data_IF_711875649258
#
_entry.id   IF_711875649258
#
_cell.length_a   1.000
_cell.length_b   1.000
_cell.length_c   1.000
_cell.angle_alpha   90.00
_cell.angle_beta   90.00
_cell.angle_gamma   90.00
#
_symmetry.space_group_name_H-M   'P 1'
#
loop_
_entity.id
_entity.type
_entity.pdbx_description
1 polymer ?
#
# COMPACT_ATOMS: atom_id res chain seq x y z
N UNK A 1 16.66 -1.47 -31.18
CA UNK A 1 15.98 -2.46 -31.74
C UNK A 1 16.13 -3.98 -31.35
N UNK A 2 15.00 -3.94 -30.95
CA UNK A 2 14.62 -4.82 -29.80
C UNK A 2 14.07 -6.14 -30.73
N UNK A 3 15.00 -7.54 -30.88
CA UNK A 3 14.60 -8.17 -31.81
C UNK A 3 13.38 -8.78 -30.77
N UNK A 4 12.19 -9.06 -31.94
CA UNK A 4 10.74 -9.47 -31.53
C UNK A 4 10.94 -10.85 -31.31
N UNK A 5 10.93 -11.46 -29.91
CA UNK A 5 11.13 -12.74 -29.94
C UNK A 5 9.72 -13.96 -30.86
N UNK A 6 10.00 -14.11 -31.85
CA UNK A 6 9.60 -14.88 -32.45
C UNK A 6 8.65 -15.86 -31.47
N UNK A 7 7.31 -16.09 -31.31
CA UNK A 7 6.29 -16.82 -30.61
C UNK A 7 6.31 -18.18 -31.80
N UNK A 8 6.84 -19.33 -31.10
CA UNK A 8 6.99 -20.20 -32.38
C UNK A 8 5.29 -20.67 -31.92
N UNK A 9 4.84 -20.79 -33.19
CA UNK A 9 3.26 -21.41 -33.25
C UNK A 9 3.01 -22.41 -32.37
N UNK A 10 1.72 -22.75 -31.90
CA UNK A 10 1.13 -24.09 -30.86
C UNK A 10 1.77 -25.03 -31.87
N UNK A 11 2.53 -26.18 -30.95
CA UNK A 11 2.78 -27.22 -31.99
C UNK A 11 1.09 -28.39 -31.96
N UNK A 12 0.71 -27.90 -32.75
CA UNK A 12 -0.88 -29.13 -33.07
C UNK A 12 -0.23 -30.50 -32.80
N UNK A 13 -0.84 -30.63 -31.73
CA UNK A 13 -0.74 -32.42 -31.17
C UNK A 13 -1.87 -33.35 -32.37
N UNK A 14 -1.30 -34.27 -33.00
CA UNK A 14 -2.24 -35.20 -33.78
C UNK A 14 -3.75 -35.52 -33.04
N UNK A 15 -4.52 -35.70 -33.47
CA UNK A 15 -5.76 -36.15 -32.95
C UNK A 15 -5.54 -37.58 -31.97
N UNK A 16 -4.39 -38.39 -32.50
CA UNK A 16 -4.05 -39.80 -32.00
C UNK A 16 -2.98 -39.97 -31.05
N UNK A 17 -2.80 -39.02 -30.66
CA UNK A 17 -1.46 -38.60 -29.46
C UNK A 17 -2.52 -39.05 -28.36
N UNK A 18 -2.19 -40.06 -27.71
CA UNK A 18 -3.00 -40.11 -26.06
C UNK A 18 -2.28 -38.77 -25.37
N UNK A 19 -2.82 -38.53 -24.31
CA UNK A 19 -2.00 -37.05 -23.95
C UNK A 19 -1.11 -37.15 -23.26
N UNK A 20 -0.56 -38.85 -22.66
CA UNK A 20 0.59 -38.94 -21.68
C UNK A 20 1.72 -39.26 -23.21
N UNK A 21 1.55 -39.80 -24.82
CA UNK A 21 2.58 -39.52 -25.20
C UNK A 21 2.91 -38.47 -26.17
N UNK A 22 2.13 -37.10 -25.40
CA UNK A 22 2.58 -35.92 -26.55
C UNK A 22 4.11 -35.36 -25.64
N UNK A 23 5.14 -35.13 -26.64
CA UNK A 23 6.84 -35.04 -26.09
C UNK A 23 6.53 -33.84 -25.18
N UNK A 24 7.11 -34.11 -23.83
CA UNK A 24 6.85 -33.74 -22.82
C UNK A 24 8.27 -32.80 -22.95
N UNK A 25 8.43 -31.89 -21.63
CA UNK A 25 9.53 -31.19 -21.62
C UNK A 25 11.09 -31.96 -20.89
N UNK A 26 12.19 -31.95 -21.83
CA UNK A 26 13.46 -32.68 -21.51
C UNK A 26 13.92 -32.25 -20.15
N UNK A 27 13.93 -33.45 -18.76
CA UNK A 27 14.04 -32.75 -17.39
C UNK A 27 15.72 -32.85 -17.39
N UNK A 28 16.72 -33.27 -18.48
CA UNK A 28 18.12 -33.14 -18.53
C UNK A 28 18.27 -31.76 -18.75
N UNK A 29 18.73 -31.28 -18.02
CA UNK A 29 19.11 -29.63 -18.26
C UNK A 29 18.48 -28.63 -17.25
N UNK A 30 17.60 -29.09 -17.37
CA UNK A 30 15.85 -28.10 -16.98
C UNK A 30 16.74 -27.61 -15.32
N UNK A 31 16.75 -26.05 -15.25
CA UNK A 31 16.17 -25.71 -14.22
C UNK A 31 15.72 -25.28 -13.50
N UNK A 32 15.30 -25.16 -12.01
CA UNK A 32 14.22 -25.18 -11.28
C UNK A 32 13.39 -23.65 -11.79
N UNK A 33 14.23 -22.54 -12.17
CA UNK A 33 13.65 -21.18 -12.83
C UNK A 33 12.90 -21.49 -13.93
N UNK A 34 13.50 -22.00 -15.19
CA UNK A 34 13.01 -22.57 -16.29
C UNK A 34 11.35 -23.49 -16.19
N UNK A 35 11.70 -24.55 -15.24
CA UNK A 35 10.61 -25.08 -14.89
C UNK A 35 9.58 -24.48 -14.03
N UNK A 36 9.67 -23.56 -13.16
CA UNK A 36 8.85 -22.81 -12.35
C UNK A 36 7.91 -21.33 -13.91
N UNK A 37 8.83 -21.55 -14.43
CA UNK A 37 8.49 -20.05 -15.58
C UNK A 37 7.61 -20.97 -16.59
N UNK A 38 7.83 -22.20 -16.94
CA UNK A 38 6.97 -22.79 -18.04
C UNK A 38 5.75 -23.61 -17.22
N UNK A 39 5.62 -24.06 -16.10
CA UNK A 39 4.28 -24.33 -15.20
C UNK A 39 3.24 -22.77 -14.89
N UNK A 40 4.19 -21.40 -15.23
CA UNK A 40 3.33 -20.36 -14.61
C UNK A 40 2.76 -19.99 -15.87
N UNK A 41 3.59 -20.33 -17.23
CA UNK A 41 2.74 -20.22 -18.48
C UNK A 41 1.50 -20.67 -18.74
N UNK A 42 1.75 -21.93 -18.28
CA UNK A 42 0.84 -22.74 -18.85
C UNK A 42 0.11 -22.55 -17.80
N UNK A 43 -0.35 -22.88 -16.83
CA UNK A 43 -1.62 -22.25 -15.56
C UNK A 43 -1.56 -20.66 -15.59
N UNK A 44 -1.47 -19.77 -16.42
CA UNK A 44 -1.52 -18.47 -16.98
C UNK A 44 -2.66 -18.15 -18.36
N UNK A 45 -2.36 -19.50 -18.63
CA UNK A 45 -3.11 -19.61 -20.13
C UNK A 45 -4.66 -20.05 -19.41
N UNK A 46 -4.74 -21.35 -18.29
CA UNK A 46 -5.73 -22.08 -17.80
C UNK A 46 -6.56 -21.30 -17.09
N UNK A 47 -5.79 -19.76 -16.51
CA UNK A 47 -6.21 -19.61 -15.65
C UNK A 47 -7.35 -18.69 -16.03
N UNK A 48 -8.40 -18.22 -15.72
CA UNK A 48 -9.99 -17.09 -15.86
C UNK A 48 -9.16 -16.09 -15.58
N UNK A 49 -9.63 -15.17 -16.47
CA UNK A 49 -9.62 -13.81 -15.76
C UNK A 49 -10.37 -13.53 -14.77
N UNK A 50 -9.88 -13.01 -13.19
CA UNK A 50 -10.60 -12.56 -12.16
C UNK A 50 -11.03 -11.46 -12.72
N UNK A 51 -12.80 -11.29 -12.71
CA UNK A 51 -13.65 -9.91 -12.78
C UNK A 51 -13.14 -9.04 -12.20
N UNK A 52 -13.32 -9.09 -10.12
CA UNK A 52 -13.05 -8.15 -9.65
C UNK A 52 -11.28 -7.69 -9.59
N UNK A 53 -10.43 -8.51 -9.89
CA UNK A 53 -9.06 -7.86 -10.06
C UNK A 53 -9.41 -7.26 -11.76
N UNK A 54 -9.75 -7.30 -12.25
CA UNK A 54 -9.90 -6.64 -14.09
C UNK A 54 -10.21 -5.38 -13.19
N UNK A 55 -11.69 -5.14 -12.81
CA UNK A 55 -12.65 -3.94 -11.86
C UNK A 55 -11.41 -3.17 -11.36
N UNK A 56 -10.82 -3.57 -10.08
CA UNK A 56 -9.82 -2.82 -9.21
C UNK A 56 -8.29 -2.01 -9.73
N UNK A 57 -8.23 -3.08 -10.66
CA UNK A 57 -7.24 -2.46 -12.54
C UNK A 57 -7.22 -1.21 -12.87
N UNK A 58 -8.72 -1.44 -13.18
CA UNK A 58 -9.13 -0.01 -14.09
C UNK A 58 -9.31 1.08 -12.96
N UNK A 59 -9.87 0.56 -11.68
CA UNK A 59 -10.08 1.88 -11.36
C UNK A 59 -8.33 2.33 -10.72
N UNK A 60 -7.72 1.44 -10.74
CA UNK A 60 -6.21 1.94 -10.18
C UNK A 60 -5.52 2.92 -11.55
N UNK A 61 -6.33 2.35 -13.02
CA UNK A 61 -5.64 3.12 -14.10
C UNK A 61 -6.58 4.61 -13.88
N UNK A 62 -7.67 4.84 -14.14
CA UNK A 62 -8.50 5.68 -13.63
C UNK A 62 -7.96 6.91 -12.86
N UNK A 63 -7.85 6.42 -11.61
CA UNK A 63 -7.36 7.06 -10.26
C UNK A 63 -5.65 7.94 -10.70
N UNK A 64 -4.83 7.07 -11.07
CA UNK A 64 -3.12 7.25 -11.54
C UNK A 64 -3.38 8.66 -12.45
N UNK A 65 -4.40 8.08 -13.52
CA UNK A 65 -4.79 8.79 -15.22
C UNK A 65 -5.11 10.01 -14.43
N UNK A 66 -6.29 10.55 -13.44
CA UNK A 66 -6.39 11.80 -12.82
C UNK A 66 -5.30 12.16 -12.16
N UNK A 67 -4.52 11.57 -11.60
CA UNK A 67 -3.49 12.48 -10.71
C UNK A 67 -2.08 12.95 -11.37
N UNK A 68 -1.91 11.48 -12.31
CA UNK A 68 -0.46 12.08 -12.81
C UNK A 68 -0.31 12.68 -14.42
N UNK A 69 -2.10 12.64 -15.18
CA UNK A 69 -2.32 12.79 -16.97
C UNK A 69 -1.76 11.84 -17.42
N UNK A 70 -1.36 10.45 -16.88
CA UNK A 70 -1.45 9.23 -17.35
C UNK A 70 -1.70 7.92 -17.07
N UNK A 71 -2.33 7.03 -17.83
CA UNK A 71 -2.84 5.83 -16.88
C UNK A 71 -1.39 4.95 -17.38
N UNK A 72 -1.34 3.94 -15.75
CA UNK A 72 0.11 2.90 -16.11
C UNK A 72 -1.00 1.91 -16.56
N UNK A 73 0.04 0.72 -16.69
CA UNK A 73 0.31 -0.67 -17.51
C UNK A 73 -0.40 -1.52 -16.27
N UNK A 74 -0.38 -2.68 -16.45
CA UNK A 74 -1.29 -3.77 -15.49
C UNK A 74 0.38 -3.93 -14.52
N UNK A 75 1.31 -4.01 -15.45
CA UNK A 75 2.71 -4.47 -15.20
C UNK A 75 3.59 -3.24 -14.34
N UNK A 76 2.94 -2.18 -14.60
CA UNK A 76 3.77 -1.11 -13.61
C UNK A 76 2.89 -0.74 -12.43
N UNK A 77 1.75 -1.51 -12.44
CA UNK A 77 1.06 -1.42 -11.29
C UNK A 77 1.31 -2.83 -9.79
N UNK A 78 1.79 -4.02 -10.81
CA UNK A 78 1.85 -5.38 -10.14
C UNK A 78 3.42 -4.74 -9.74
N UNK A 79 4.21 -4.00 -10.49
CA UNK A 79 5.76 -3.61 -9.77
C UNK A 79 5.48 -2.65 -8.95
N UNK A 80 4.88 -1.76 -8.93
CA UNK A 80 4.69 -0.75 -7.69
C UNK A 80 4.19 -0.80 -6.54
N UNK A 81 3.49 -1.99 -6.47
CA UNK A 81 3.13 -2.67 -5.06
C UNK A 81 4.52 -3.40 -4.40
N UNK A 82 5.55 -3.31 -4.98
CA UNK A 82 6.61 -4.46 -4.66
C UNK A 82 7.59 -3.17 -4.24
N UNK A 83 7.22 -1.73 -4.41
CA UNK A 83 8.51 -0.69 -3.86
C UNK A 83 8.82 -1.05 -2.50
N UNK A 84 10.18 -0.78 -2.87
CA UNK A 84 10.89 -0.99 -1.57
C UNK A 84 10.40 0.16 -0.22
N UNK A 85 9.67 1.16 -0.46
CA UNK A 85 8.94 1.88 0.56
C UNK A 85 7.36 1.67 1.13
N UNK A 86 7.41 0.51 0.53
CA UNK A 86 6.19 -0.47 1.39
C UNK A 86 6.93 -1.33 2.33
N UNK A 87 5.99 -1.05 3.54
CA UNK A 87 6.44 -2.35 4.83
C UNK A 87 5.91 -3.92 3.93
N UNK A 88 6.30 -5.34 4.20
CA UNK A 88 5.65 -6.56 3.82
C UNK A 88 4.28 -6.58 4.10
N UNK A 89 3.88 -6.13 4.98
CA UNK A 89 2.52 -6.01 5.78
C UNK A 89 1.54 -5.41 4.72
N UNK A 90 2.23 -4.18 4.46
CA UNK A 90 1.34 -3.38 3.67
C UNK A 90 1.00 -4.00 2.12
N UNK A 91 2.43 -4.67 1.40
CA UNK A 91 2.47 -4.73 0.35
C UNK A 91 1.29 -6.38 0.33
N UNK A 92 1.56 -6.98 1.13
CA UNK A 92 0.37 -8.09 1.54
C UNK A 92 -1.00 -7.62 1.50
N UNK A 93 -1.42 -6.35 1.73
CA UNK A 93 -2.60 -5.76 2.20
C UNK A 93 -2.77 -5.13 0.32
N UNK A 94 -2.25 -4.72 -0.37
CA UNK A 94 -1.97 -4.08 -1.21
C UNK A 94 -2.57 -5.10 -2.80
N UNK A 95 -1.73 -5.91 -2.41
CA UNK A 95 -1.77 -7.61 -3.20
C UNK A 95 -3.39 -8.12 -3.08
N UNK A 96 -3.35 -8.40 -1.49
CA UNK A 96 -5.16 -8.81 -1.08
C UNK A 96 -6.17 -8.30 -1.81
N UNK A 97 -5.80 -6.98 -1.49
CA UNK A 97 -6.77 -5.48 -2.07
C UNK A 97 -7.05 -5.35 -4.08
N UNK A 98 -6.41 -5.55 -4.31
CA UNK A 98 -5.97 -6.07 -5.68
C UNK A 98 -6.64 -6.93 -6.45
N UNK A 99 -6.90 -7.98 -5.77
CA UNK A 99 -7.12 -9.59 -6.16
C UNK A 99 -8.65 -9.30 -5.82
N UNK A 100 -9.02 -8.55 -4.56
CA UNK A 100 -10.36 -8.65 -3.89
C UNK A 100 -10.48 -9.74 -2.93
N UNK A 101 -9.55 -9.56 -2.54
CA UNK A 101 -9.18 -11.17 -1.67
C UNK A 101 -9.26 -11.05 -0.20
N UNK A 102 -9.60 -9.77 -0.06
CA UNK A 102 -10.19 -9.59 1.31
C UNK A 102 -10.93 -9.98 1.42
N UNK A 103 -12.00 -10.87 3.37
CA UNK A 103 -13.49 -10.91 3.36
C UNK A 103 -13.88 -9.90 3.82
N UNK A 104 -14.34 -9.77 3.09
CA UNK A 104 -15.60 -8.20 3.55
C UNK A 104 -16.68 -7.99 2.42
N UNK A 105 -17.70 -7.44 2.90
CA UNK A 105 -19.15 -7.28 2.22
C UNK A 105 -19.79 -8.19 1.29
N UNK A 106 -19.77 -8.39 0.26
CA UNK A 106 -20.17 -9.45 -0.58
C UNK A 106 -20.05 -11.06 -0.60
N UNK A 107 -18.49 -10.64 0.12
CA UNK A 107 -17.78 -12.46 0.72
C UNK A 107 -19.03 -12.78 1.71
N UNK A 108 -19.47 -12.14 2.80
CA UNK A 108 -20.07 -12.39 3.53
C UNK A 108 -22.05 -12.81 3.41
N UNK A 109 -22.17 -12.23 2.15
CA UNK A 109 -23.65 -11.94 2.11
C UNK A 109 -24.76 -12.94 2.14
N UNK A 110 -24.10 -14.65 1.67
CA UNK A 110 -24.94 -15.79 0.94
C UNK A 110 -23.90 -16.55 2.33
N UNK A 111 -23.46 -16.15 3.32
CA UNK A 111 -23.45 -17.34 4.62
C UNK A 111 -24.15 -17.23 5.37
N UNK A 112 -24.12 -18.26 6.38
CA UNK A 112 -25.56 -18.07 7.35
C UNK A 112 -25.52 -17.62 8.72
N UNK A 113 -25.90 -17.43 9.64
CA UNK A 113 -25.75 -16.77 11.06
C UNK A 113 -24.60 -17.42 11.73
N UNK A 114 -23.52 -16.30 12.18
CA UNK A 114 -23.56 -14.83 12.34
C UNK A 114 -23.09 -14.49 11.27
N UNK A 115 -22.42 -14.77 10.35
CA UNK A 115 -21.11 -14.73 9.24
C UNK A 115 -22.12 -13.53 8.22
N UNK A 116 -22.96 -13.81 8.06
CA UNK A 116 -24.08 -12.92 7.00
C UNK A 116 -24.11 -11.20 7.66
N UNK A 117 -23.65 -11.33 8.84
CA UNK A 117 -23.70 -9.98 9.63
C UNK A 117 -22.31 -8.89 8.78
N UNK A 118 -21.73 -9.76 8.71
CA UNK A 118 -20.33 -8.91 8.32
C UNK A 118 -20.42 -8.62 6.92
N UNK A 119 -21.69 -8.43 6.37
CA UNK A 119 -21.37 -8.17 4.56
C UNK A 119 -21.82 -6.32 5.12
N UNK A 120 -22.56 -5.97 6.15
CA UNK A 120 -23.12 -5.09 6.45
C UNK A 120 -22.11 -4.13 7.37
N UNK A 121 -22.08 -2.89 7.16
CA UNK A 121 -21.24 -2.16 8.23
C UNK A 121 -22.68 -1.28 9.06
N UNK A 122 -22.33 -2.01 10.14
CA UNK A 122 -23.61 -1.16 11.08
C UNK A 122 -23.76 -0.21 11.73
N UNK A 123 -22.20 0.81 11.62
CA UNK A 123 -22.49 2.34 11.06
C UNK A 123 -23.15 2.99 10.64
N UNK A 124 -22.94 2.47 9.35
CA UNK A 124 -23.49 3.30 8.12
C UNK A 124 -24.39 2.38 7.68
N UNK A 125 -25.03 1.37 7.54
CA UNK A 125 -26.36 0.36 7.18
C UNK A 125 -25.77 -0.04 5.23
N UNK A 126 -24.53 -0.27 5.14
CA UNK A 126 -24.19 -0.05 3.30
C UNK A 126 -23.69 -1.68 3.48
N UNK A 127 -23.08 -1.76 2.33
CA UNK A 127 -22.05 -3.00 2.28
C UNK A 127 -20.81 -2.55 2.60
N UNK A 128 -20.31 -3.43 3.63
CA UNK A 128 -19.09 -2.98 3.88
C UNK A 128 -17.50 -3.66 3.01
N UNK A 129 -17.47 -2.89 2.15
CA UNK A 129 -16.47 -3.00 1.12
C UNK A 129 -15.13 -2.52 1.27
N UNK A 130 -14.09 -2.48 0.63
CA UNK A 130 -13.03 -1.64 1.23
C UNK A 130 -13.01 -0.50 0.51
N UNK A 131 -13.82 0.10 -0.12
CA UNK A 131 -14.05 1.64 -0.64
C UNK A 131 -14.58 2.41 0.38
N UNK A 132 -15.70 1.36 1.33
CA UNK A 132 -16.22 2.32 2.23
C UNK A 132 -15.21 1.80 3.49
N UNK A 133 -15.10 1.00 3.87
CA UNK A 133 -14.29 0.66 5.42
C UNK A 133 -12.73 2.22 5.23
N UNK A 134 -12.47 2.18 3.83
CA UNK A 134 -10.86 3.02 3.81
C UNK A 134 -11.24 4.81 3.73
N UNK A 135 -12.73 4.59 3.04
CA UNK A 135 -12.95 5.89 2.83
C UNK A 135 -14.34 6.68 3.16
N UNK A 136 -14.93 5.90 3.08
CA UNK A 136 -16.58 6.19 3.32
C UNK A 136 -17.09 6.20 4.82
N UNK A 137 -16.68 5.59 5.67
CA UNK A 137 -17.07 5.07 6.36
C UNK A 137 -16.86 5.96 7.70
N UNK A 138 -18.33 6.09 8.60
CA UNK A 138 -18.18 6.81 10.06
C UNK A 138 -17.78 6.67 10.93
N UNK A 139 -16.27 5.57 10.76
CA UNK A 139 -16.12 5.13 11.48
C UNK A 139 -14.82 5.91 12.31
N UNK A 140 -14.53 6.24 13.45
CA UNK A 140 -13.56 6.90 14.30
C UNK A 140 -12.54 6.53 13.95
N UNK A 141 -12.04 5.35 13.36
CA UNK A 141 -10.89 5.02 12.68
C UNK A 141 -10.63 5.94 11.56
N UNK A 142 -11.44 5.69 10.82
CA UNK A 142 -10.97 6.25 9.04
C UNK A 142 -10.81 8.14 9.47
N UNK A 143 -11.90 8.22 9.72
CA UNK A 143 -12.08 9.76 9.96
C UNK A 143 -10.48 10.43 10.43
N UNK A 144 -9.90 9.55 11.86
CA UNK A 144 -8.98 10.04 12.15
C UNK A 144 -7.58 9.66 12.25
N UNK A 145 -7.53 8.91 11.50
CA UNK A 145 -6.14 8.44 10.31
C UNK A 145 -6.25 9.56 9.25
N UNK A 146 -7.21 9.46 8.65
CA UNK A 146 -6.85 10.29 7.09
C UNK A 146 -6.74 11.77 7.89
N UNK A 147 -7.62 12.39 8.95
CA UNK A 147 -6.94 13.63 9.53
C UNK A 147 -5.99 13.17 9.17
N UNK A 148 -5.40 13.30 10.35
CA UNK A 148 -4.27 13.05 10.82
C UNK A 148 -2.72 13.15 9.75
N UNK A 149 -3.24 12.06 8.59
CA UNK A 149 -2.52 12.02 7.06
C UNK A 149 -2.23 13.50 6.51
N UNK A 150 -4.05 14.36 6.44
CA UNK A 150 -3.64 15.45 5.76
C UNK A 150 -3.10 16.45 6.63
N UNK A 151 -3.29 16.63 8.05
CA UNK A 151 -2.75 17.76 8.90
C UNK A 151 -1.04 17.70 8.58
N UNK A 152 -0.81 16.31 9.03
CA UNK A 152 0.51 15.60 8.96
C UNK A 152 1.40 16.76 7.41
N UNK A 153 0.73 16.59 6.26
CA UNK A 153 1.20 17.14 5.23
C UNK A 153 0.91 18.35 4.81
N UNK A 154 -0.15 19.42 5.43
CA UNK A 154 -0.28 20.60 5.74
C UNK A 154 0.48 21.85 5.25
N UNK A 155 1.89 21.21 5.47
CA UNK A 155 2.97 22.30 5.14
C UNK A 155 3.35 22.11 3.74
N UNK A 156 3.57 20.97 2.83
CA UNK A 156 4.62 20.48 1.80
C UNK A 156 3.52 20.29 0.45
N UNK A 157 1.36 20.59 1.13
CA UNK A 157 0.99 20.21 0.08
C UNK A 157 -0.03 21.25 0.23
N UNK A 158 -0.64 22.04 -0.50
CA UNK A 158 -1.69 23.21 -1.14
C UNK A 158 -3.00 22.15 -0.67
N UNK A 159 -3.00 21.38 -1.49
CA UNK A 159 -4.68 20.65 -1.42
C UNK A 159 -4.45 19.28 -0.99
N UNK A 160 -5.05 18.22 -0.06
CA UNK A 160 -5.22 16.74 0.37
C UNK A 160 -5.42 16.07 -0.99
N UNK A 161 -4.77 15.20 -1.71
CA UNK A 161 -5.78 14.89 -2.95
C UNK A 161 -6.77 13.99 -2.93
N UNK A 162 -8.00 13.86 -3.44
CA UNK A 162 -8.91 13.33 -3.93
C UNK A 162 -9.13 11.53 -4.01
N UNK A 163 -9.07 11.16 -2.54
CA UNK A 163 -8.72 9.91 -2.53
C UNK A 163 -9.62 8.63 -3.12
N UNK A 164 -9.30 8.17 -3.84
CA UNK A 164 -10.72 6.75 -4.05
C UNK A 164 -9.67 4.97 -3.96
N UNK A 165 -10.24 4.18 -3.73
CA UNK A 165 -9.27 2.84 -3.71
C UNK A 165 -9.30 2.58 -4.53
N UNK A 166 -9.04 3.64 -6.17
CA UNK A 166 -7.89 3.48 -6.75
C UNK A 166 -6.54 3.97 -6.69
N UNK A 167 -6.97 4.86 -5.88
CA UNK A 167 -5.37 5.92 -5.61
C UNK A 167 -5.11 5.44 -4.57
N UNK A 168 -5.73 4.21 -3.50
CA UNK A 168 -5.50 3.66 -2.26
C UNK A 168 -4.32 2.31 -2.79
N UNK A 169 -4.96 1.74 -4.25
CA UNK A 169 -4.82 0.74 -4.55
C UNK A 169 -3.35 0.93 -5.05
N UNK A 170 -3.45 1.96 -6.27
CA UNK A 170 -2.27 2.55 -7.09
C UNK A 170 -1.40 3.34 -6.06
N UNK A 171 -1.44 3.66 -4.92
CA UNK A 171 -0.48 4.49 -4.05
C UNK A 171 0.63 4.96 -4.55
N UNK A 172 1.59 3.53 -5.06
CA UNK A 172 3.14 4.13 -5.45
C UNK A 172 2.94 4.32 -6.99
N UNK A 173 2.40 4.75 -7.73
CA UNK A 173 2.21 4.92 -9.01
C UNK A 173 2.12 6.49 -8.54
N UNK A 174 0.87 7.24 -7.62
CA UNK A 174 1.07 8.87 -7.94
C UNK A 174 2.01 9.72 -7.99
N UNK A 175 2.10 10.27 -8.79
CA UNK A 175 3.48 11.70 -8.69
C UNK A 175 2.55 13.43 -7.90
N UNK A 176 3.54 13.57 -7.08
CA UNK A 176 3.30 14.89 -6.41
C UNK A 176 4.25 15.88 -7.18
N UNK A 177 3.69 17.05 -7.82
CA UNK A 177 4.29 18.10 -8.01
C UNK A 177 3.59 19.34 -7.89
N UNK A 178 4.08 19.99 -6.91
CA UNK A 178 4.46 21.40 -6.31
C UNK A 178 4.72 22.29 -7.38
N UNK A 179 3.91 23.55 -7.93
CA UNK A 179 4.34 24.30 -8.78
C UNK A 179 4.34 23.61 -9.59
N UNK A 180 3.87 22.61 -10.97
CA UNK A 180 4.32 21.53 -11.90
C UNK A 180 5.78 20.62 -11.74
N UNK A 181 6.98 20.96 -10.98
CA UNK A 181 8.24 20.57 -10.62
C UNK A 181 8.12 19.19 -10.17
N UNK A 182 8.84 18.35 -10.46
CA UNK A 182 9.07 17.03 -10.12
C UNK A 182 9.57 16.67 -8.61
N UNK A 183 8.88 16.64 -7.60
CA UNK A 183 9.46 16.56 -6.20
C UNK A 183 9.32 15.15 -5.86
N UNK A 184 10.43 14.42 -5.80
CA UNK A 184 10.50 13.10 -5.30
C UNK A 184 10.74 12.77 -3.94
N UNK A 185 10.74 13.95 -3.30
CA UNK A 185 11.04 13.49 -1.68
C UNK A 185 9.65 13.16 -1.32
N UNK A 186 8.76 14.71 -1.79
CA UNK A 186 7.09 14.88 -1.35
C UNK A 186 6.48 13.73 -1.90
N UNK A 187 6.70 13.20 -3.70
CA UNK A 187 5.91 12.06 -3.77
C UNK A 187 6.27 10.93 -3.26
N UNK A 188 7.73 10.74 -2.73
CA UNK A 188 7.58 9.73 -1.92
C UNK A 188 7.08 9.37 -0.55
N UNK A 189 7.20 10.96 0.12
CA UNK A 189 6.21 10.72 1.37
C UNK A 189 4.92 10.60 1.44
N UNK A 190 4.38 11.44 0.29
CA UNK A 190 2.46 10.91 -0.18
C UNK A 190 2.72 9.58 -0.30
N UNK A 191 3.18 8.89 -0.85
CA UNK A 191 3.32 7.37 -0.94
C UNK A 191 2.98 6.40 -0.25
N UNK A 192 4.33 6.98 0.86
CA UNK A 192 4.48 6.02 2.29
C UNK A 192 3.29 6.70 3.04
N UNK A 193 2.82 8.11 3.00
CA UNK A 193 1.65 7.73 4.43
C UNK A 193 0.29 7.69 3.79
N UNK A 194 0.00 7.99 2.53
CA UNK A 194 -1.55 7.24 2.18
C UNK A 194 -1.33 5.27 2.39
N UNK A 195 -0.24 4.90 2.06
CA UNK A 195 -0.18 3.24 2.09
C UNK A 195 -0.14 2.63 3.73
N UNK A 196 0.39 3.83 4.03
CA UNK A 196 0.24 3.24 5.68
C UNK A 196 -0.52 3.56 6.66
N UNK A 197 -0.94 4.47 6.19
CA UNK A 197 -2.51 5.55 6.52
C UNK A 197 -4.00 4.13 6.25
N UNK A 198 -3.98 3.72 5.03
CA UNK A 198 -4.99 2.94 4.60
C UNK A 198 -4.76 1.49 5.13
N UNK A 199 -3.55 1.04 5.15
CA UNK A 199 -3.48 -0.20 6.22
C UNK A 199 -3.62 -0.08 7.68
N UNK A 200 -3.47 0.72 8.40
CA UNK A 200 -3.72 1.25 9.72
C UNK A 200 -5.02 1.09 9.76
N UNK A 201 -6.01 1.78 8.79
CA UNK A 201 -7.90 2.17 8.88
C UNK A 201 -7.90 0.70 8.84
N UNK A 202 -7.09 -0.27 7.56
CA UNK A 202 -7.96 -1.83 7.74
C UNK A 202 -7.64 -2.03 8.84
N UNK A 203 -6.36 -2.18 9.91
CA UNK A 203 -5.84 -2.89 11.07
C UNK A 203 -7.24 -2.63 12.15
N UNK A 204 -7.30 -1.69 12.22
CA UNK A 204 -8.29 -0.78 13.76
C UNK A 204 -9.99 -0.96 13.43
N UNK A 205 -9.96 -1.27 12.01
CA UNK A 205 -11.27 -1.69 11.26
C UNK A 205 -11.58 -3.38 11.76
N UNK A 206 -10.17 -4.27 11.19
CA UNK A 206 -10.44 -5.50 11.93
C UNK A 206 -11.02 -5.71 13.36
N UNK A 207 -9.61 -4.99 14.22
CA UNK A 207 -10.03 -5.15 15.20
C UNK A 207 -11.22 -4.48 16.29
N UNK A 208 -12.13 -3.57 15.90
CA UNK A 208 -13.36 -3.61 15.77
C UNK A 208 -14.63 -4.30 15.63
N UNK A 209 -14.05 -4.49 14.56
CA UNK A 209 -15.53 -5.23 13.57
C UNK A 209 -15.24 -6.93 13.97
N UNK A 210 -14.08 -7.58 14.05
CA UNK A 210 -13.46 -8.66 14.12
C UNK A 210 -13.17 -9.11 15.48
N UNK A 211 -12.61 -8.38 16.37
CA UNK A 211 -12.01 -8.60 17.85
C UNK A 211 -12.85 -8.42 18.86
N UNK A 212 -13.62 -7.51 18.28
CA UNK A 212 -14.15 -6.35 19.66
C UNK A 212 -15.59 -6.74 18.78
N UNK A 213 -16.19 -7.53 17.95
CA UNK A 213 -17.33 -7.74 17.46
C UNK A 213 -18.60 -6.13 17.60
N UNK A 214 -17.87 -5.05 17.09
CA UNK A 214 -17.95 -4.00 17.26
C UNK A 214 -18.70 -2.87 18.41
N UNK A 215 -17.87 -3.96 19.71
CA UNK A 215 -18.18 -3.36 21.06
C UNK A 215 -17.55 -1.94 20.98
N UNK A 216 -18.21 -0.81 20.83
CA UNK A 216 -17.61 0.55 21.08
C UNK A 216 -16.65 0.58 22.00
N UNK A 217 -17.07 0.75 23.44
CA UNK A 217 -16.59 0.40 24.84
C UNK A 217 -15.16 -0.10 24.49
N UNK A 218 -14.72 -1.29 24.09
CA UNK A 218 -13.53 -1.84 23.78
C UNK A 218 -12.96 -1.50 22.73
N UNK A 219 -13.29 -0.60 21.38
CA UNK A 219 -13.11 -0.04 20.43
C UNK A 219 -11.96 0.86 20.66
N UNK A 220 -11.04 1.15 20.11
CA UNK A 220 -9.90 2.17 20.32
C UNK A 220 -9.87 3.62 20.34
N UNK A 221 -10.17 4.23 21.19
CA UNK A 221 -9.90 5.79 21.11
C UNK A 221 -9.11 6.93 20.30
N UNK A 222 -9.90 8.17 19.98
CA UNK A 222 -9.10 8.68 19.07
C UNK A 222 -7.42 8.92 19.28
N UNK A 223 -7.27 9.16 21.04
CA UNK A 223 -5.50 9.25 21.32
C UNK A 223 -5.37 7.99 21.37
N UNK A 224 -5.42 6.94 21.81
CA UNK A 224 -5.41 5.56 20.94
C UNK A 224 -5.17 5.40 19.11
N UNK A 225 -5.77 5.38 18.45
CA UNK A 225 -5.35 5.52 17.42
C UNK A 225 -4.61 6.46 16.95
N UNK A 226 -4.47 7.74 17.23
CA UNK A 226 -3.90 8.94 17.05
C UNK A 226 -2.09 8.10 17.31
N UNK A 227 -2.15 7.61 18.71
CA UNK A 227 -0.79 7.29 19.35
C UNK A 227 -0.41 6.06 17.93
N UNK A 228 -0.89 5.31 17.93
CA UNK A 228 -0.77 4.21 16.64
C UNK A 228 -0.98 4.77 15.36
N UNK A 229 -1.14 5.89 14.77
CA UNK A 229 -0.99 6.21 13.49
C UNK A 229 0.66 6.65 13.90
N UNK A 230 1.11 7.77 14.67
CA UNK A 230 2.25 8.53 15.05
C UNK A 230 3.70 7.39 15.25
N UNK A 231 3.11 6.16 15.64
CA UNK A 231 4.05 5.00 16.01
C UNK A 231 4.29 4.29 14.72
N UNK A 232 3.34 3.96 13.65
CA UNK A 232 3.49 3.72 12.67
C UNK A 232 4.27 4.39 11.92
N UNK A 233 4.35 6.15 11.20
CA UNK A 233 4.97 6.69 10.62
C UNK A 233 6.39 6.76 11.20
N UNK A 234 6.76 7.37 12.54
CA UNK A 234 8.14 7.13 13.34
C UNK A 234 8.33 5.75 12.97
N UNK A 235 7.74 4.56 12.95
CA UNK A 235 8.63 3.56 12.67
C UNK A 235 9.15 3.73 10.88
N UNK A 236 8.46 3.99 10.09
CA UNK A 236 9.09 4.39 8.80
C UNK A 236 10.40 5.30 9.05
N UNK A 237 10.35 6.63 9.29
CA UNK A 237 11.39 7.70 9.53
C UNK A 237 12.44 6.33 10.08
N UNK A 238 12.74 5.93 11.16
CA UNK A 238 13.47 4.73 11.67
C UNK A 238 13.97 4.09 10.56
N UNK A 239 12.88 3.55 9.81
CA UNK A 239 13.42 2.33 8.33
C UNK A 239 14.26 3.07 7.82
N UNK A 240 13.73 3.95 7.31
CA UNK A 240 14.53 4.80 6.40
C UNK A 240 15.90 5.22 7.00
N UNK A 241 16.04 5.86 7.82
CA UNK A 241 17.40 5.83 8.77
C UNK A 241 18.37 4.96 8.57
N UNK A 242 17.67 3.43 9.26
CA UNK A 242 18.82 2.59 9.43
C UNK A 242 19.25 1.99 7.17
N UNK A 243 18.22 1.90 6.59
CA UNK A 243 18.58 1.67 5.38
C UNK A 243 19.75 2.75 4.50
N UNK A 244 19.79 3.29 5.83
CA UNK A 244 20.99 5.04 4.50
C UNK A 244 22.37 3.87 5.15
N UNK A 245 22.48 3.09 5.80
CA UNK A 245 23.93 2.77 6.38
C UNK A 245 24.78 2.00 5.34
N UNK A 246 25.43 2.95 4.43
CA UNK A 246 25.55 2.39 3.21
C UNK A 246 27.51 1.34 4.04
N UNK A 247 27.62 1.20 4.97
CA UNK A 247 28.80 -0.05 5.46
C UNK A 247 28.05 -1.03 5.80
N UNK A 248 26.54 -1.25 5.80
CA UNK A 248 26.10 -2.51 5.87
C UNK A 248 25.17 -2.70 4.90
N UNK A 249 24.32 -2.08 4.08
CA UNK A 249 23.48 -2.36 3.00
C UNK A 249 24.39 -1.77 1.28
N UNK A 250 25.66 -1.27 1.51
CA UNK A 250 26.56 -1.16 0.50
C UNK A 250 25.71 -0.91 -1.01
N UNK A 251 25.34 -0.66 -2.06
CA UNK A 251 24.72 -0.42 -3.14
C UNK A 251 23.30 -0.74 -3.16
N UNK A 252 22.64 -1.48 -1.72
CA UNK A 252 21.27 -1.48 -1.82
C UNK A 252 20.78 -0.75 -0.33
N UNK A 253 21.91 0.23 -0.20
CA UNK A 253 21.36 1.26 1.04
C UNK A 253 20.77 2.46 0.37
N UNK A 254 19.53 2.78 0.96
CA UNK A 254 18.78 4.16 0.68
C UNK A 254 19.72 5.35 0.62
N UNK A 255 19.44 6.29 -0.07
CA UNK A 255 20.34 7.37 -0.69
C UNK A 255 19.65 8.19 0.59
N UNK A 256 21.10 9.31 1.37
CA UNK A 256 20.41 9.96 2.20
C UNK A 256 19.81 11.21 2.01
N UNK A 257 20.30 12.14 0.24
CA UNK A 257 19.01 12.55 0.35
C UNK A 257 17.91 12.74 0.09
N UNK A 258 17.52 11.66 -0.57
CA UNK A 258 16.37 10.67 -0.52
C UNK A 258 15.40 11.31 0.73
N UNK A 259 16.42 10.74 1.76
CA UNK A 259 15.21 10.31 3.22
C UNK A 259 15.35 11.92 3.72
N UNK A 260 15.83 12.51 3.29
CA UNK A 260 15.87 14.21 3.75
C UNK A 260 15.05 14.49 3.52
N UNK A 261 14.69 15.15 1.95
CA UNK A 261 13.52 15.62 1.21
C UNK A 261 12.81 14.55 1.21
N UNK A 262 12.42 13.52 1.48
CA UNK A 262 11.09 12.99 2.03
C UNK A 262 10.42 13.26 3.59
N UNK A 263 11.42 13.34 4.17
CA UNK A 263 10.57 13.63 5.49
C UNK A 263 10.66 15.22 5.79
N UNK A 264 11.68 16.42 4.91
CA UNK A 264 12.10 17.81 4.97
C UNK A 264 10.56 18.24 5.51
N UNK A 265 10.65 19.14 6.49
CA UNK A 265 9.16 19.90 6.91
C UNK A 265 8.77 19.04 7.73
N UNK A 266 8.46 17.94 7.41
CA UNK A 266 7.26 17.14 8.56
C UNK A 266 7.69 16.31 9.77
N UNK A 267 9.19 16.68 10.44
CA UNK A 267 9.52 16.12 11.63
C UNK A 267 9.35 16.98 12.57
N UNK A 268 9.41 16.81 13.72
CA UNK A 268 9.56 17.62 14.85
C UNK A 268 10.55 17.62 15.04
N UNK A 269 11.53 18.26 15.06
CA UNK A 269 13.67 18.37 15.52
C UNK A 269 13.85 19.57 16.62
N UNK A 270 14.60 18.43 17.50
CA UNK A 270 14.92 19.37 18.49
C UNK A 270 15.83 20.44 17.96
N UNK A 271 16.48 21.42 19.02
CA UNK A 271 16.82 22.82 18.67
C UNK A 271 18.39 22.61 18.61
N UNK A 272 19.00 23.04 17.47
CA UNK A 272 20.40 22.85 17.11
C UNK A 272 20.35 21.38 16.32
N UNK A 273 19.78 20.55 15.96
CA UNK A 273 19.52 19.56 15.07
C UNK A 273 20.29 20.14 13.49
N UNK A 274 21.52 19.43 13.13
CA UNK A 274 22.00 19.84 11.64
C UNK A 274 21.07 19.19 10.43
N UNK A 275 21.31 19.81 9.75
CA UNK A 275 20.49 19.62 8.29
C UNK A 275 20.48 18.22 7.79
N UNK A 276 21.17 17.61 7.82
CA UNK A 276 21.30 15.72 8.03
C UNK A 276 21.11 15.18 9.84
N UNK A 277 20.39 15.29 10.33
CA UNK A 277 19.06 14.61 11.03
C UNK A 277 19.36 13.26 11.35
N UNK A 278 19.84 12.75 9.82
CA UNK A 278 19.88 11.07 9.89
C UNK A 278 20.15 10.56 10.79
N UNK A 279 21.56 10.80 11.72
CA UNK A 279 22.25 9.76 12.63
C UNK A 279 22.07 10.85 14.09
N UNK A 280 20.89 11.69 13.63
CA UNK A 280 20.81 12.46 15.43
C UNK A 280 19.89 11.41 16.27
N UNK A 281 20.01 11.20 17.44
CA UNK A 281 18.10 11.09 18.24
C UNK A 281 17.53 12.22 18.35
N UNK A 282 16.24 11.61 19.20
CA UNK A 282 15.00 12.40 18.93
C UNK A 282 14.23 13.13 18.20
N UNK A 283 14.47 12.72 16.81
CA UNK A 283 13.43 12.63 15.78
C UNK A 283 12.11 11.77 15.14
N UNK A 284 11.22 12.84 15.58
CA UNK A 284 9.93 12.00 15.83
C UNK A 284 8.61 12.97 15.32
N UNK A 285 7.55 12.36 14.79
CA UNK A 285 6.59 12.72 14.15
C UNK A 285 5.56 12.91 15.83
N UNK A 286 5.22 13.97 16.04
CA UNK A 286 4.92 14.83 17.57
C UNK A 286 3.86 13.95 17.66
N UNK A 287 4.22 13.35 19.20
CA UNK A 287 3.18 13.86 20.39
C UNK A 287 3.27 15.46 20.76
N UNK A 288 2.10 16.27 20.32
CA UNK A 288 2.06 17.58 20.79
C UNK A 288 1.73 17.11 22.72
N UNK A 289 3.08 17.55 22.93
CA UNK A 289 3.41 18.23 24.21
C UNK A 289 4.35 19.15 24.09
N UNK A 290 4.17 20.26 23.89
CA UNK A 290 4.61 21.74 24.35
C UNK A 290 4.60 21.97 25.16
N UNK A 291 5.69 21.47 25.95
CA UNK A 291 5.63 21.03 27.69
C UNK A 291 5.59 22.32 27.82
N UNK A 292 4.93 23.54 28.50
CA UNK A 292 5.01 24.63 29.49
C UNK A 292 6.14 25.25 29.45
N UNK A 293 7.02 26.39 29.06
CA UNK A 293 8.15 26.78 29.58
C UNK A 293 7.75 27.24 31.05
N UNK A 294 8.15 26.92 32.00
CA UNK A 294 8.54 27.22 32.89
C UNK A 294 9.15 26.50 34.30
N UNK A 295 9.79 26.66 35.39
CA UNK A 295 10.58 28.41 35.73
C UNK A 295 11.78 27.90 36.23
N UNK A 296 12.59 28.84 35.91
CA UNK A 296 14.11 29.11 36.72
C UNK A 296 13.87 28.88 38.23
N UNK A 297 14.40 28.15 38.74
CA UNK A 297 15.21 27.96 40.06
C UNK A 297 16.77 27.83 40.06
#
# INVERSE_FOLDING_TARGET
MTAARRVAPARAVPPDIEKYDAPGAQLHGITQKAAHAVIKQIRAHETPERRRTRVNLNSVKIAVQRQNGSAPTEDQIWTAIKSRDLSRNVRNFLWKALHSGHKVGGYFTHMPAPWCDYAICPLCDTTEDLQHILLACASRERETVWQLASNFMTDRLQAWPVLDLGSVLGCMLLEFSPEDKPNSGLTRAMRIIISESAFLIWKLRCERRIEHEDDLDNSPSREEITGRWQMAINARVSHDRHLTNKRRYGRKALDEDLVLKTWDGLLELPENVPANWIRHPGVLVGRGTTRPRGRER
#
